data_IF_440105825193
#
_entry.id   IF_440105825193
#
_cell.length_a   1.000
_cell.length_b   1.000
_cell.length_c   1.000
_cell.angle_alpha   90.00
_cell.angle_beta   90.00
_cell.angle_gamma   90.00
#
_symmetry.space_group_name_H-M   'P 1'
#
loop_
_entity.id
_entity.type
_entity.pdbx_description
1 polymer ?
#
# COMPACT_ATOMS: atom_id res chain seq x y z
N UNK A 1 -7.10 7.30 -44.35
CA UNK A 1 -7.35 6.88 -43.35
C UNK A 1 -6.64 7.22 -41.97
N UNK A 2 -7.29 7.86 -41.23
CA UNK A 2 -6.42 9.01 -40.36
C UNK A 2 -5.43 8.78 -39.63
N UNK A 3 -4.69 9.48 -39.25
CA UNK A 3 -3.50 9.53 -38.09
C UNK A 3 -4.54 9.57 -36.66
N UNK A 4 -4.21 8.34 -36.13
CA UNK A 4 -4.94 8.87 -34.76
C UNK A 4 -3.90 9.31 -33.74
N UNK A 5 -4.19 10.89 -33.91
CA UNK A 5 -3.44 11.86 -33.25
C UNK A 5 -3.17 11.24 -31.47
N UNK A 6 -2.22 11.00 -30.99
CA UNK A 6 -2.02 10.29 -29.80
C UNK A 6 -2.29 11.14 -28.67
N UNK A 7 -3.67 11.06 -28.37
CA UNK A 7 -4.69 12.00 -27.00
C UNK A 7 -3.70 11.25 -25.91
N UNK A 8 -2.82 9.95 -26.17
CA UNK A 8 -2.38 9.57 -24.47
C UNK A 8 -0.72 10.01 -25.20
N UNK A 9 0.11 10.71 -25.41
CA UNK A 9 1.13 11.12 -25.08
C UNK A 9 2.16 11.79 -23.52
N UNK A 10 2.81 11.41 -23.50
CA UNK A 10 3.06 12.43 -21.66
C UNK A 10 2.87 13.38 -21.85
N UNK A 11 3.38 14.33 -23.00
CA UNK A 11 3.03 15.60 -23.15
C UNK A 11 1.12 16.27 -23.26
N UNK A 12 0.73 15.17 -23.80
CA UNK A 12 -0.54 15.68 -23.31
C UNK A 12 -1.73 15.20 -22.36
N UNK A 13 -0.78 14.34 -21.34
CA UNK A 13 -1.16 14.07 -19.69
C UNK A 13 -0.78 14.87 -18.95
N UNK A 14 0.47 15.72 -19.44
CA UNK A 14 0.99 16.45 -18.08
C UNK A 14 0.35 17.96 -18.94
N UNK A 15 -0.06 17.89 -19.85
CA UNK A 15 -1.02 19.09 -20.09
C UNK A 15 -2.43 19.07 -19.38
N UNK A 16 -3.22 18.07 -19.38
CA UNK A 16 -4.86 17.87 -18.89
C UNK A 16 -4.72 17.46 -17.69
N UNK A 17 -3.14 17.21 -16.75
CA UNK A 17 -3.57 17.08 -15.07
C UNK A 17 -3.16 18.80 -14.92
N UNK A 18 -2.36 19.79 -15.27
CA UNK A 18 -2.16 20.81 -15.23
C UNK A 18 -3.67 21.83 -15.99
N UNK A 19 -4.19 21.43 -16.52
CA UNK A 19 -5.69 22.18 -16.94
C UNK A 19 -6.60 21.60 -15.83
N UNK A 20 -6.43 19.96 -15.57
CA UNK A 20 -7.91 19.77 -14.27
C UNK A 20 -7.19 20.49 -12.88
N UNK A 21 -6.33 20.52 -12.59
CA UNK A 21 -5.23 21.17 -11.37
C UNK A 21 -5.53 22.69 -11.53
N UNK A 22 -5.54 23.00 -13.00
CA UNK A 22 -5.40 24.54 -12.77
C UNK A 22 -7.17 24.67 -12.68
N UNK A 23 -7.81 24.42 -13.53
CA UNK A 23 -9.75 24.91 -13.24
C UNK A 23 -10.19 24.07 -11.65
N UNK A 24 -9.32 23.50 -10.96
CA UNK A 24 -9.63 22.91 -9.53
C UNK A 24 -10.93 21.79 -9.63
N UNK A 25 -10.79 21.07 -10.81
CA UNK A 25 -11.46 19.77 -10.68
C UNK A 25 -11.45 18.88 -9.37
N UNK A 26 -12.08 17.91 -9.30
CA UNK A 26 -11.66 17.19 -8.24
C UNK A 26 -11.35 15.41 -8.39
N UNK A 27 -9.92 15.41 -7.83
CA UNK A 27 -9.85 13.56 -7.57
C UNK A 27 -10.64 12.58 -8.40
N UNK A 28 -11.95 12.75 -7.28
CA UNK A 28 -13.20 11.87 -7.80
C UNK A 28 -13.69 11.95 -9.27
N UNK A 29 -13.76 13.38 -9.78
CA UNK A 29 -14.18 13.39 -10.83
C UNK A 29 -13.38 13.08 -12.21
N UNK A 30 -11.68 13.41 -11.92
CA UNK A 30 -10.67 12.95 -12.67
C UNK A 30 -10.30 11.21 -12.47
N UNK A 31 -10.89 10.81 -11.88
CA UNK A 31 -11.01 9.41 -11.46
C UNK A 31 -11.75 8.62 -12.82
N UNK A 32 -13.13 9.24 -12.37
CA UNK A 32 -14.41 9.01 -13.27
C UNK A 32 -13.81 9.24 -14.79
N UNK A 33 -13.44 10.32 -15.03
CA UNK A 33 -12.93 10.97 -16.41
C UNK A 33 -11.94 9.85 -17.13
N UNK A 34 -11.14 9.09 -16.36
CA UNK A 34 -9.90 8.51 -16.63
C UNK A 34 -10.13 7.03 -16.84
N UNK A 35 -11.52 6.97 -16.33
CA UNK A 35 -12.42 5.56 -16.31
C UNK A 35 -11.55 3.91 -15.55
N UNK A 36 -10.75 4.44 -14.61
CA UNK A 36 -9.88 3.43 -13.88
C UNK A 36 -11.02 2.64 -13.57
N UNK A 37 -9.84 1.34 -13.72
CA UNK A 37 -10.58 -0.18 -13.07
C UNK A 37 -11.92 -0.22 -13.54
N UNK A 38 -12.29 0.12 -15.14
CA UNK A 38 -13.95 -0.12 -16.08
C UNK A 38 -13.05 -1.59 -16.29
N UNK A 39 -14.19 -2.62 -17.34
CA UNK A 39 -14.05 -3.63 -17.61
C UNK A 39 -12.82 -4.09 -18.65
N UNK A 40 -11.90 -4.02 -18.94
CA UNK A 40 -11.00 -4.21 -20.25
C UNK A 40 -10.09 -3.33 -20.25
N UNK A 41 -9.50 -2.49 -19.14
CA UNK A 41 -8.85 -1.87 -18.72
C UNK A 41 -7.09 -2.82 -18.61
N UNK A 42 -6.30 -2.16 -18.64
CA UNK A 42 -4.85 -2.88 -17.92
C UNK A 42 -5.24 -3.18 -16.97
N UNK A 43 -4.82 -4.03 -16.24
CA UNK A 43 -4.44 -4.27 -14.77
C UNK A 43 -3.79 -3.01 -13.85
N UNK A 44 -4.82 -2.66 -12.82
CA UNK A 44 -4.83 -1.35 -12.67
C UNK A 44 -2.71 -0.65 -12.15
N UNK A 45 -2.24 -1.84 -11.71
CA UNK A 45 -0.76 -1.25 -11.31
C UNK A 45 -0.62 -1.40 -12.80
N UNK A 46 -0.11 -1.44 -14.03
CA UNK A 46 0.14 -1.32 -15.15
C UNK A 46 -0.62 -0.18 -15.74
N UNK A 47 -1.68 0.76 -15.73
CA UNK A 47 -2.75 1.39 -16.17
C UNK A 47 -1.96 2.76 -16.27
N UNK A 48 -2.13 2.88 -17.25
CA UNK A 48 -1.16 4.55 -17.52
C UNK A 48 -2.63 5.30 -17.11
N UNK A 49 -3.63 5.06 -17.09
CA UNK A 49 -5.05 6.46 -16.65
C UNK A 49 -4.89 6.41 -15.19
N UNK A 50 -4.79 5.10 -13.92
CA UNK A 50 -4.32 4.64 -13.33
C UNK A 50 -2.49 5.49 -12.52
N UNK A 51 -1.58 5.69 -13.23
CA UNK A 51 -0.46 6.48 -12.68
C UNK A 51 -0.68 7.81 -13.15
N UNK A 52 -2.02 8.37 -14.17
CA UNK A 52 -1.68 9.72 -14.32
C UNK A 52 -2.63 10.40 -13.43
N UNK A 53 -3.72 9.25 -12.65
CA UNK A 53 -4.41 10.07 -11.80
C UNK A 53 -3.76 10.22 -10.74
N UNK A 54 -2.52 9.06 -10.27
CA UNK A 54 -1.70 9.85 -8.64
C UNK A 54 -0.94 10.70 -9.33
N UNK A 55 -0.42 10.66 -10.46
CA UNK A 55 0.18 12.32 -10.68
C UNK A 55 -1.05 14.01 -10.12
N UNK A 56 -2.36 13.12 -10.94
CA UNK A 56 -2.72 14.47 -10.85
C UNK A 56 -3.34 14.71 -9.10
N UNK A 57 -3.27 13.90 -8.05
CA UNK A 57 -3.75 14.08 -7.39
C UNK A 57 -2.85 15.18 -6.69
N UNK A 58 -0.91 14.77 -6.51
CA UNK A 58 -0.13 15.40 -6.30
C UNK A 58 -0.14 17.26 -7.04
N UNK A 59 -0.51 17.40 -7.64
CA UNK A 59 -0.44 18.79 -8.32
C UNK A 59 -1.97 19.21 -8.02
N UNK A 60 -3.24 18.56 -7.71
CA UNK A 60 -4.05 18.99 -6.97
C UNK A 60 -3.75 19.74 -5.58
N UNK A 61 -3.09 18.55 -4.61
CA UNK A 61 -2.68 19.09 -3.19
C UNK A 61 -1.88 20.24 -3.52
N UNK A 62 -0.96 20.04 -4.36
CA UNK A 62 0.51 21.12 -3.97
C UNK A 62 -0.45 22.84 -4.62
N UNK A 63 -1.65 22.66 -5.78
CA UNK A 63 -2.62 23.70 -5.50
C UNK A 63 -3.49 23.98 -4.17
N UNK A 64 -4.39 22.78 -3.84
CA UNK A 64 -5.13 23.19 -2.94
C UNK A 64 -5.10 23.26 -1.12
N UNK A 65 -3.61 23.13 -1.24
CA UNK A 65 -3.38 22.48 0.20
C UNK A 65 -2.92 20.71 0.21
N UNK A 66 -2.31 20.23 1.12
CA UNK A 66 -2.44 18.94 1.34
C UNK A 66 -3.47 18.08 1.85
N UNK A 67 -4.22 19.03 2.79
CA UNK A 67 -5.16 18.16 3.30
C UNK A 67 -6.57 18.09 2.28
N UNK A 68 -6.02 19.36 1.43
CA UNK A 68 -7.51 19.30 -0.03
C UNK A 68 -8.14 17.65 -0.01
N UNK A 69 -6.98 16.93 -0.38
CA UNK A 69 -7.26 15.55 -0.24
C UNK A 69 -6.76 14.64 0.46
N UNK A 70 -6.99 13.69 1.70
CA UNK A 70 -5.85 12.79 2.48
C UNK A 70 -5.71 11.64 1.64
N UNK A 71 -5.16 10.65 2.03
CA UNK A 71 -4.81 9.56 1.74
C UNK A 71 -5.89 8.76 1.92
N UNK A 72 -6.46 8.74 3.07
CA UNK A 72 -7.93 7.69 3.63
C UNK A 72 -8.84 8.19 3.00
N UNK A 73 -9.68 9.02 2.06
CA UNK A 73 -10.05 8.97 0.72
C UNK A 73 -9.81 8.61 -0.44
N UNK A 74 -8.61 8.94 -0.49
CA UNK A 74 -7.71 8.10 -2.00
C UNK A 74 -8.32 6.50 -1.70
N UNK A 75 -7.56 5.72 -0.64
CA UNK A 75 -7.60 4.60 -0.71
C UNK A 75 -9.19 4.13 -0.66
N UNK A 76 -10.19 5.11 0.28
CA UNK A 76 -11.81 4.53 0.01
C UNK A 76 -12.05 4.98 -1.54
N UNK A 77 -11.88 5.89 -2.37
CA UNK A 77 -11.58 5.90 -3.96
C UNK A 77 -11.86 4.66 -4.33
N UNK A 78 -10.50 3.96 -3.86
CA UNK A 78 -9.75 2.39 -4.75
C UNK A 78 -10.61 1.56 -4.28
N UNK A 79 -11.29 1.06 -2.98
CA UNK A 79 -11.94 0.24 -2.46
C UNK A 79 -12.82 -0.30 -3.22
N UNK A 80 -13.43 0.64 -3.73
CA UNK A 80 -14.79 0.43 -4.45
C UNK A 80 -14.84 -0.53 -5.70
N UNK A 81 -13.43 -0.25 -6.01
CA UNK A 81 -13.07 -1.32 -6.86
C UNK A 81 -11.85 -2.54 -6.81
N UNK A 82 -10.98 -2.16 -6.03
CA UNK A 82 -9.73 -3.17 -5.07
C UNK A 82 -10.15 -3.67 -3.45
N UNK A 83 -10.48 -4.71 -3.23
CA UNK A 83 -10.55 -4.81 -2.12
C UNK A 83 -9.35 -4.93 -1.31
N UNK A 84 -9.28 -4.36 0.18
CA UNK A 84 -7.99 -3.48 1.08
C UNK A 84 -6.71 -4.82 0.70
N UNK A 85 -7.19 -6.10 0.40
CA UNK A 85 -6.73 -6.93 0.51
C UNK A 85 -5.36 -6.89 -0.76
N UNK A 86 -6.10 -6.71 -1.58
CA UNK A 86 -5.47 -6.12 -2.73
C UNK A 86 -5.25 -4.98 -3.00
N UNK A 87 -5.31 -4.20 -2.48
CA UNK A 87 -4.54 -2.73 -2.51
C UNK A 87 -3.18 -2.72 -1.69
N UNK A 88 -3.05 -3.96 -1.04
CA UNK A 88 -1.46 -3.75 -0.90
C UNK A 88 -0.67 -4.36 -1.47
N UNK A 89 -1.00 -5.10 -2.18
CA UNK A 89 -0.47 -6.12 -3.76
C UNK A 89 -0.40 -4.72 -5.09
N UNK A 90 -1.64 -3.87 -5.24
CA UNK A 90 -1.36 -3.27 -6.11
C UNK A 90 -0.24 -2.02 -5.48
N UNK A 91 -0.61 -1.84 -4.40
CA UNK A 91 0.23 -0.54 -4.33
C UNK A 91 1.91 -0.73 -4.47
N UNK A 92 1.77 -2.08 -3.47
CA UNK A 92 3.58 -2.92 -3.88
C UNK A 92 3.56 -2.88 -5.08
N UNK A 93 3.03 -2.99 -6.63
CA UNK A 93 3.56 -3.04 -7.62
C UNK A 93 3.59 -1.77 -8.55
N UNK A 94 2.94 -0.94 -7.78
CA UNK A 94 2.88 0.28 -8.40
C UNK A 94 4.05 1.10 -7.89
N UNK A 95 4.72 0.99 -6.64
CA UNK A 95 5.90 1.72 -6.10
C UNK A 95 7.09 1.20 -7.05
N UNK A 96 6.97 -0.55 -7.07
CA UNK A 96 7.80 -0.98 -7.87
C UNK A 96 8.53 -0.37 -9.51
N UNK A 97 6.88 -0.50 -10.41
CA UNK A 97 7.23 0.43 -11.23
C UNK A 97 7.53 1.44 -11.63
N UNK A 98 6.91 2.60 -10.75
CA UNK A 98 7.36 3.90 -10.62
C UNK A 98 8.67 4.07 -10.43
N UNK A 99 9.43 2.74 -9.53
CA UNK A 99 11.26 3.22 -9.27
C UNK A 99 11.77 2.53 -10.48
N UNK A 100 11.30 1.82 -11.13
CA UNK A 100 11.80 1.40 -12.52
C UNK A 100 12.11 2.44 -13.30
N UNK A 101 10.74 3.51 -13.06
CA UNK A 101 11.20 4.30 -14.73
C UNK A 101 11.57 5.54 -14.17
N UNK A 102 12.31 5.56 -13.20
CA UNK A 102 13.21 7.09 -12.69
C UNK A 102 11.82 7.71 -12.13
N UNK A 103 11.26 7.60 -11.87
CA UNK A 103 9.50 8.70 -11.44
C UNK A 103 9.58 9.41 -10.75
N UNK A 104 9.22 10.35 -10.80
CA UNK A 104 9.38 11.58 -9.61
C UNK A 104 8.69 11.26 -8.04
N UNK A 105 9.89 11.13 -7.37
CA UNK A 105 9.73 10.91 -6.24
C UNK A 105 8.49 11.02 -4.90
N UNK A 106 7.70 12.03 -5.46
CA UNK A 106 6.43 12.63 -4.35
C UNK A 106 5.40 11.68 -5.05
N UNK A 107 5.35 10.94 -6.46
CA UNK A 107 4.59 10.16 -6.94
C UNK A 107 5.01 8.53 -6.05
N UNK A 108 5.84 8.58 -5.94
CA UNK A 108 6.41 7.39 -5.07
C UNK A 108 6.18 7.16 -3.74
N UNK A 109 6.17 8.25 -3.37
CA UNK A 109 6.00 8.60 -2.20
C UNK A 109 4.01 8.52 -1.27
N UNK A 110 3.80 9.07 -2.22
CA UNK A 110 2.34 9.04 -2.36
C UNK A 110 1.70 7.41 -2.63
N UNK A 111 2.28 6.51 -3.57
CA UNK A 111 2.57 5.34 -3.65
C UNK A 111 2.77 4.65 -2.07
N UNK A 112 3.63 4.83 -1.69
CA UNK A 112 3.85 4.36 -0.30
C UNK A 112 3.01 4.91 0.81
N UNK A 113 2.88 5.93 0.59
CA UNK A 113 2.01 6.35 1.98
C UNK A 113 0.20 6.13 2.19
N UNK A 114 0.00 5.71 0.47
CA UNK A 114 -1.30 4.78 0.30
C UNK A 114 -0.72 3.43 0.61
N UNK A 115 0.25 2.34 0.32
CA UNK A 115 0.37 1.22 0.94
C UNK A 115 0.94 1.07 2.26
N UNK A 116 1.23 2.26 3.44
CA UNK A 116 0.99 2.05 4.58
C UNK A 116 -0.30 2.40 5.07
N UNK A 117 -1.10 3.40 4.60
CA UNK A 117 -2.64 3.38 4.76
C UNK A 117 -3.26 1.98 4.97
N UNK A 118 -3.34 1.16 3.88
CA UNK A 118 -3.44 -0.20 3.51
C UNK A 118 -2.89 -1.17 4.71
N UNK A 119 -2.00 -1.22 4.90
CA UNK A 119 -0.98 -2.04 6.39
C UNK A 119 -1.86 -1.50 7.47
N UNK A 120 -1.62 -0.06 7.52
CA UNK A 120 -2.63 0.36 9.15
C UNK A 120 -4.14 -0.17 9.37
N UNK A 121 -5.12 0.22 8.33
CA UNK A 121 -5.98 -0.45 7.99
C UNK A 121 -6.26 -2.13 8.19
N UNK A 122 -5.84 -2.90 7.33
CA UNK A 122 -5.55 -4.06 7.87
C UNK A 122 -5.13 -4.43 9.64
N UNK A 123 -4.06 -3.85 9.87
CA UNK A 123 -3.78 -3.31 11.42
C UNK A 123 -5.30 -3.34 12.15
N UNK A 124 -5.90 -2.65 11.60
CA UNK A 124 -7.36 -2.24 12.73
C UNK A 124 -8.51 -3.19 12.46
N UNK A 125 -8.24 -3.83 11.17
CA UNK A 125 -9.12 -5.25 11.07
C UNK A 125 -8.75 -6.16 11.95
N UNK A 126 -7.61 -6.17 12.97
CA UNK A 126 -6.47 -7.29 13.74
C UNK A 126 -6.24 -8.05 12.70
N UNK A 127 -5.47 -7.57 11.54
CA UNK A 127 -5.06 -8.40 10.64
C UNK A 127 -3.44 -8.48 11.33
N UNK A 128 -2.76 -10.17 11.32
CA UNK A 128 -1.49 -9.84 11.56
C UNK A 128 -0.76 -10.77 10.02
N UNK A 129 0.70 -10.41 10.17
CA UNK A 129 1.32 -11.09 9.19
C UNK A 129 0.95 -12.76 8.47
N UNK A 130 0.59 -13.31 9.56
CA UNK A 130 0.35 -14.09 9.77
C UNK A 130 -1.15 -14.50 8.84
N UNK A 131 -2.11 -13.85 9.45
CA UNK A 131 -3.58 -13.65 9.03
C UNK A 131 -3.65 -13.44 7.38
N UNK A 132 -2.29 -12.21 6.77
CA UNK A 132 -2.41 -11.67 5.40
C UNK A 132 -1.38 -13.07 4.69
N UNK A 133 -0.82 -13.67 5.13
CA UNK A 133 0.05 -14.71 4.47
C UNK A 133 -1.18 -15.62 4.17
N UNK A 134 -2.25 -15.84 4.97
CA UNK A 134 -3.17 -17.52 5.10
C UNK A 134 -4.23 -16.78 3.65
N UNK A 135 -4.56 -15.09 3.55
CA UNK A 135 -5.48 -14.89 2.54
C UNK A 135 -4.23 -14.90 1.00
N UNK A 136 -3.04 -14.73 0.83
CA UNK A 136 -2.93 -15.33 -0.23
C UNK A 136 -3.13 -16.38 -1.02
N UNK A 137 -3.55 -16.29 -2.03
CA UNK A 137 -4.09 -17.67 -2.46
C UNK A 137 -2.95 -18.45 -3.16
N UNK A 138 -1.75 -18.93 -2.60
CA UNK A 138 -0.48 -19.17 -3.42
C UNK A 138 0.18 -19.10 -1.96
N UNK A 139 1.05 -20.56 -0.84
CA UNK A 139 1.67 -20.40 -0.28
C UNK A 139 3.05 -19.41 -0.30
N UNK A 140 3.48 -19.20 0.69
CA UNK A 140 4.60 -18.23 0.78
C UNK A 140 5.91 -19.41 0.19
N UNK A 141 6.13 -21.00 0.28
CA UNK A 141 7.05 -21.61 -0.20
C UNK A 141 7.44 -22.11 -1.65
N UNK A 142 6.26 -21.43 -2.35
CA UNK A 142 6.07 -21.43 -3.76
C UNK A 142 6.10 -20.10 -4.25
N UNK A 143 6.24 -19.04 -3.59
CA UNK A 143 6.28 -17.65 -4.34
C UNK A 143 7.86 -17.37 -4.74
N UNK A 144 8.63 -17.30 -5.68
CA UNK A 144 9.91 -16.81 -5.74
C UNK A 144 9.50 -14.86 -5.04
N UNK A 145 11.13 -14.96 -5.17
CA UNK A 145 11.48 -13.56 -3.98
C UNK A 145 10.66 -12.32 -4.73
N UNK A 146 10.87 -12.84 -6.15
CA UNK A 146 10.45 -11.92 -7.06
C UNK A 146 9.26 -11.74 -7.35
N UNK A 147 8.01 -12.28 -6.80
CA UNK A 147 6.54 -12.31 -6.50
C UNK A 147 6.15 -10.83 -5.96
N UNK A 148 5.04 -10.30 -6.16
CA UNK A 148 4.27 -9.21 -5.58
C UNK A 148 3.80 -9.49 -4.30
N UNK A 149 3.45 -10.68 -4.16
CA UNK A 149 2.77 -11.34 -3.59
C UNK A 149 3.87 -11.80 -2.22
N UNK A 150 4.65 -11.70 -2.65
CA UNK A 150 6.05 -12.15 -1.44
C UNK A 150 6.18 -10.92 -0.85
N UNK A 151 6.75 -9.98 -1.62
CA UNK A 151 7.40 -8.91 -1.11
C UNK A 151 6.37 -7.70 -0.51
N UNK A 152 5.13 -7.83 -0.72
CA UNK A 152 3.98 -7.39 -0.73
C UNK A 152 3.89 -8.15 1.05
N UNK A 153 3.55 -9.41 1.38
CA UNK A 153 3.80 -10.19 2.75
C UNK A 153 5.26 -9.46 3.37
N UNK A 154 6.46 -9.64 2.92
CA UNK A 154 7.36 -8.56 3.48
C UNK A 154 8.29 -7.73 4.05
N UNK A 155 6.95 -6.65 3.10
CA UNK A 155 6.54 -5.39 3.42
C UNK A 155 5.74 -4.66 4.36
N UNK A 156 4.83 -5.66 4.46
CA UNK A 156 3.83 -5.90 5.48
C UNK A 156 4.18 -6.29 6.85
N UNK A 157 4.82 -7.46 7.11
CA UNK A 157 5.64 -7.91 7.92
C UNK A 157 6.53 -7.31 8.45
N UNK A 158 7.42 -6.12 8.09
CA UNK A 158 8.48 -5.50 8.43
C UNK A 158 7.77 -4.03 9.16
N UNK A 159 6.36 -3.66 8.49
CA UNK A 159 5.11 -2.71 8.81
C UNK A 159 5.09 -2.96 10.24
N UNK A 160 4.48 -4.19 10.68
CA UNK A 160 3.78 -4.43 11.34
C UNK A 160 4.34 -4.80 12.83
N UNK A 161 5.59 -5.57 12.38
CA UNK A 161 6.50 -5.53 13.41
C UNK A 161 7.27 -4.39 14.34
N UNK A 162 7.05 -3.07 13.16
CA UNK A 162 7.67 -1.88 13.95
C UNK A 162 6.29 -1.07 14.27
N UNK A 163 4.94 -0.97 13.82
CA UNK A 163 3.99 -0.71 14.52
C UNK A 163 3.63 -1.52 15.77
N UNK A 164 3.87 -2.97 16.19
CA UNK A 164 3.16 -3.03 16.84
C UNK A 164 4.04 -3.73 18.41
N UNK A 165 5.19 -4.27 17.57
CA UNK A 165 6.57 -4.82 18.38
C UNK A 165 7.67 -3.45 18.67
N UNK A 166 7.51 -2.34 17.95
CA UNK A 166 8.78 -2.08 17.97
C UNK A 166 9.97 -2.15 17.13
N UNK A 167 11.27 -1.43 17.78
CA UNK A 167 12.47 -1.86 17.81
C UNK A 167 12.63 -3.06 17.52
N UNK A 168 12.90 -3.52 18.72
CA UNK A 168 13.25 -5.04 19.03
C UNK A 168 12.07 -5.99 17.97
N UNK A 169 11.33 -6.27 18.01
CA UNK A 169 10.46 -6.94 16.93
C UNK A 169 11.02 -6.63 15.59
N UNK A 170 11.47 -5.27 15.05
CA UNK A 170 11.28 -4.68 13.34
C UNK A 170 13.04 -5.30 13.17
N UNK A 171 13.97 -5.05 14.64
CA UNK A 171 15.19 -6.25 14.16
C UNK A 171 15.51 -7.20 14.26
N UNK A 172 14.40 -8.09 14.82
CA UNK A 172 14.30 -9.95 14.73
C UNK A 172 13.62 -9.69 13.50
N UNK A 173 12.39 -9.34 12.89
CA UNK A 173 12.25 -9.56 11.22
C UNK A 173 13.01 -9.54 10.40
N UNK A 174 13.86 -8.31 10.44
CA UNK A 174 15.07 -7.96 9.92
C UNK A 174 16.06 -9.19 9.70
N UNK A 175 16.12 -9.23 10.49
CA UNK A 175 17.53 -10.52 10.42
C UNK A 175 16.95 -11.85 10.27
N UNK A 176 15.63 -12.38 10.50
CA UNK A 176 15.24 -13.41 9.49
C UNK A 176 15.24 -13.31 8.19
N UNK A 177 14.80 -11.97 7.52
CA UNK A 177 14.43 -11.80 5.81
C UNK A 177 15.89 -11.50 5.39
N UNK A 178 16.97 -11.30 6.28
CA UNK A 178 18.37 -11.45 5.68
C UNK A 178 18.53 -12.80 5.83
N UNK A 179 18.34 -13.78 6.38
CA UNK A 179 18.43 -15.20 6.14
C UNK A 179 17.03 -15.86 5.29
N UNK A 180 16.62 -15.34 4.82
CA UNK A 180 15.66 -15.66 3.22
C UNK A 180 14.46 -16.39 4.03
N UNK A 181 14.22 -16.41 5.41
CA UNK A 181 13.22 -16.59 6.12
C UNK A 181 11.93 -15.71 6.45
N UNK A 182 11.14 -15.73 5.30
CA UNK A 182 10.15 -14.95 5.44
C UNK A 182 9.32 -15.92 5.92
N UNK A 183 8.52 -16.90 5.71
CA UNK A 183 7.99 -17.78 7.01
C UNK A 183 8.18 -17.50 8.52
N UNK A 184 9.36 -17.69 8.70
CA UNK A 184 9.49 -17.26 10.59
C UNK A 184 9.87 -15.84 10.64
N UNK A 185 9.94 -14.59 9.93
CA UNK A 185 9.92 -13.88 9.98
C UNK A 185 8.26 -12.85 9.86
N UNK A 186 7.73 -13.98 9.90
CA UNK A 186 5.93 -14.14 9.35
C UNK A 186 5.51 -14.28 11.30
N UNK A 187 5.64 -15.20 11.34
CA UNK A 187 5.55 -16.18 12.78
C UNK A 187 6.64 -15.52 13.78
N UNK A 188 7.46 -14.58 13.92
CA UNK A 188 8.12 -14.05 14.83
C UNK A 188 6.76 -12.53 14.75
N UNK A 189 6.76 -11.91 13.68
CA UNK A 189 5.78 -10.72 13.98
C UNK A 189 4.67 -11.05 13.95
N UNK A 190 3.88 -12.12 14.15
CA UNK A 190 2.63 -12.58 14.79
C UNK A 190 2.84 -13.24 16.05
N UNK A 191 3.61 -13.30 17.11
CA UNK A 191 4.31 -13.34 18.19
C UNK A 191 4.16 -12.53 19.05
N UNK A 192 4.05 -11.63 18.99
CA UNK A 192 4.39 -10.05 19.27
C UNK A 192 3.30 -9.75 20.03
N UNK A 193 2.33 -9.73 19.49
CA UNK A 193 0.64 -9.57 19.83
C UNK A 193 0.21 -10.66 20.83
N UNK A 194 1.01 -11.56 20.72
CA UNK A 194 0.58 -12.76 21.81
C UNK A 194 2.00 -12.26 23.30
N UNK A 195 2.56 -11.85 23.13
CA UNK A 195 3.86 -11.77 24.19
C UNK A 195 3.01 -9.90 25.13
N UNK A 196 2.65 -9.26 24.43
CA UNK A 196 2.44 -8.33 25.17
C UNK A 196 0.61 -8.79 25.90
N UNK A 197 0.13 -9.65 25.43
CA UNK A 197 -1.50 -10.00 26.25
C UNK A 197 -0.53 -10.78 27.39
N UNK A 198 -0.02 -11.57 27.03
CA UNK A 198 0.60 -12.77 28.03
C UNK A 198 1.38 -12.03 29.31
N UNK A 199 1.89 -10.84 28.64
CA UNK A 199 3.01 -10.28 29.84
C UNK A 199 2.14 -9.63 30.86
N UNK A 200 1.25 -8.71 30.25
CA UNK A 200 0.01 -7.73 30.68
C UNK A 200 -1.10 -8.86 31.99
N UNK A 201 -1.38 -10.16 31.50
CA UNK A 201 -1.84 -11.25 32.04
C UNK A 201 -0.72 -11.71 33.38
N UNK A 202 0.90 -11.41 33.38
CA UNK A 202 1.43 -12.05 34.16
C UNK A 202 1.53 -10.71 35.18
N UNK A 203 1.30 -9.59 34.44
CA UNK A 203 1.80 -8.67 35.50
C UNK A 203 0.62 -8.55 36.91
N UNK A 204 -0.11 -8.30 36.22
CA UNK A 204 -2.23 -8.64 37.16
C UNK A 204 -1.95 -9.62 37.42
N UNK A 205 -1.21 -10.84 37.32
CA UNK A 205 -1.55 -12.00 38.16
C UNK A 205 -0.11 -11.73 39.34
N UNK A 206 0.68 -11.22 39.27
CA UNK A 206 1.98 -10.80 40.39
C UNK A 206 1.37 -10.16 41.19
N UNK A 207 0.21 -9.37 41.32
CA UNK A 207 0.23 -8.32 42.60
C UNK A 207 -0.30 -9.11 43.58
N UNK A 208 0.70 -8.93 44.81
CA UNK A 208 -0.09 -10.09 46.52
C UNK A 208 -1.32 -9.26 46.54
N UNK A 209 -2.07 -10.02 46.18
CA UNK A 209 -3.50 -9.58 47.41
C UNK A 209 -3.66 -9.09 48.59
N UNK A 210 -2.69 -8.01 49.43
CA UNK A 210 -2.74 -7.41 50.60
C UNK A 210 -3.96 -8.07 51.64
N UNK A 211 -3.38 -8.62 52.37
CA UNK A 211 -4.76 -9.01 53.31
C UNK A 211 -4.13 -9.23 54.42
#
# INVERSE_FOLDING_TARGET
MEKSLSIFSPASRTAMNSAWAKSGVKPEEVYRILRIGQPGEEAMATSTSFRQWLWYIEKYRVKMGDDAITDLQIGTMLNKKVPYLDQVTLFQSVKEQLLKQDSNLIVTMLAENLQCNAFQRLIDMNATPARFEMMIDTPLSLLKKEDIRYRAVETFTLYFAAAKGGDAALKQVKMLLKNNDLKAAVDAAAGFTNWFLNFSEKMWRATPTET
#
